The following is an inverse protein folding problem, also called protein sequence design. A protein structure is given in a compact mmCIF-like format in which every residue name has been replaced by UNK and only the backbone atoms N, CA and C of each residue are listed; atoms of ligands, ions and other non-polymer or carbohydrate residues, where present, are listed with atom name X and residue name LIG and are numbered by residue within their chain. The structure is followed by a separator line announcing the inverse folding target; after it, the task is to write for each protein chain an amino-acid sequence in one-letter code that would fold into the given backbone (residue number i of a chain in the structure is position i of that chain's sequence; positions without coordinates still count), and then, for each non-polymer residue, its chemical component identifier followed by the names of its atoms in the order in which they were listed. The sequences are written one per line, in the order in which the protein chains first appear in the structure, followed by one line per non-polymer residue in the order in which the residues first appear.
data_IF_968597793431
#
_entry.id   IF_968597793431
#
_cell.length_a   1.000
_cell.length_b   1.000
_cell.length_c   1.000
_cell.angle_alpha   90.00
_cell.angle_beta   90.00
_cell.angle_gamma   90.00
#
_symmetry.space_group_name_H-M   'P 1'
#
loop_
_entity.id
_entity.type
_entity.pdbx_description
1 polymer ?
#
# COMPACT_ATOMS: atom_id res chain seq x y z
N UNK A 1 -58.36 29.03 41.28
CA UNK A 1 -56.97 28.53 40.84
C UNK A 1 -56.66 27.54 40.28
N UNK A 2 -55.95 26.89 39.54
CA UNK A 2 -55.68 25.56 39.26
C UNK A 2 -57.45 24.80 38.27
N UNK A 3 -56.46 23.81 37.83
CA UNK A 3 -55.96 23.53 36.34
C UNK A 3 -56.62 22.69 35.38
N UNK A 4 -56.33 22.41 34.46
CA UNK A 4 -55.95 21.44 33.02
C UNK A 4 -57.08 19.85 33.01
N UNK A 5 -57.22 19.65 32.14
CA UNK A 5 -56.38 18.53 31.07
C UNK A 5 -57.79 18.11 30.54
N UNK A 6 -58.08 18.15 29.17
CA UNK A 6 -58.30 17.34 28.22
C UNK A 6 -57.34 17.44 27.30
N UNK A 7 -56.16 15.64 27.33
CA UNK A 7 -55.83 15.84 26.07
C UNK A 7 -56.72 15.23 24.71
N UNK A 8 -56.67 15.90 23.29
CA UNK A 8 -56.79 15.11 22.57
C UNK A 8 -55.84 14.55 21.97
N UNK A 9 -55.56 13.32 21.65
CA UNK A 9 -54.38 12.46 20.98
C UNK A 9 -54.59 12.37 19.58
N UNK A 10 -53.74 13.25 19.05
CA UNK A 10 -53.85 13.03 17.45
C UNK A 10 -53.04 12.11 16.94
N UNK A 11 -52.76 10.91 16.63
CA UNK A 11 -52.31 10.25 16.74
C UNK A 11 -51.78 10.32 15.05
N UNK A 12 -50.14 10.87 14.91
CA UNK A 12 -49.78 11.18 13.79
C UNK A 12 -49.10 9.65 13.73
N UNK A 13 -49.76 9.24 12.57
CA UNK A 13 -49.04 8.23 11.72
C UNK A 13 -48.16 8.66 10.71
N UNK A 14 -46.93 8.58 11.13
CA UNK A 14 -46.05 8.78 9.94
C UNK A 14 -45.62 7.49 9.62
N UNK A 15 -45.78 7.42 8.33
CA UNK A 15 -45.69 6.23 7.04
C UNK A 15 -44.01 6.40 6.75
N UNK A 16 -43.17 6.07 7.85
CA UNK A 16 -42.17 5.94 7.04
C UNK A 16 -41.95 4.85 5.48
N UNK A 17 -42.15 5.82 4.40
CA UNK A 17 -41.91 5.51 3.20
C UNK A 17 -40.40 5.64 3.00
N UNK A 18 -39.99 4.48 3.42
CA UNK A 18 -38.76 3.98 2.37
C UNK A 18 -38.31 4.76 0.93
N UNK A 19 -37.66 6.26 0.82
CA UNK A 19 -37.37 6.59 0.06
C UNK A 19 -36.48 5.83 -0.89
N UNK A 20 -37.17 4.97 -2.21
CA UNK A 20 -35.98 4.40 -3.04
C UNK A 20 -35.53 5.53 -3.28
N UNK A 21 -33.50 5.19 -3.62
CA UNK A 21 -32.87 5.88 -4.13
C UNK A 21 -33.09 6.65 -5.81
N UNK A 22 -33.27 7.61 -6.05
CA UNK A 22 -33.15 7.78 -7.33
C UNK A 22 -32.40 7.00 -8.17
N UNK A 23 -33.24 6.25 -9.25
CA UNK A 23 -32.31 5.51 -10.25
C UNK A 23 -31.28 6.48 -11.38
N UNK A 24 -30.21 6.57 -10.33
CA UNK A 24 -29.00 7.52 -10.99
C UNK A 24 -28.54 7.34 -12.75
N UNK A 25 -29.16 7.97 -13.61
CA UNK A 25 -29.46 7.99 -14.89
C UNK A 25 -27.02 7.90 -15.21
N UNK A 26 -27.34 6.48 -16.03
CA UNK A 26 -25.92 5.95 -16.28
C UNK A 26 -25.38 7.08 -17.13
N UNK A 27 -24.85 7.29 -17.52
CA UNK A 27 -24.50 7.67 -18.85
C UNK A 27 -23.24 6.50 -19.56
N UNK A 28 -23.63 6.80 -21.08
CA UNK A 28 -22.89 5.68 -22.17
C UNK A 28 -22.31 6.26 -23.10
N UNK A 29 -20.62 6.06 -22.53
CA UNK A 29 -19.24 6.49 -22.91
C UNK A 29 -19.24 6.13 -24.42
N UNK A 30 -18.15 6.86 -25.66
CA UNK A 30 -18.15 6.82 -26.78
C UNK A 30 -17.86 5.37 -27.50
N UNK A 31 -17.03 4.24 -26.73
CA UNK A 31 -16.93 3.41 -26.74
C UNK A 31 -17.53 2.08 -26.21
N UNK A 32 -19.09 2.82 -25.68
CA UNK A 32 -19.99 1.83 -25.19
C UNK A 32 -19.93 1.04 -24.07
N UNK A 33 -19.17 1.41 -23.12
CA UNK A 33 -18.89 1.61 -21.76
C UNK A 33 -19.87 2.53 -20.48
N UNK A 34 -20.71 2.15 -19.92
CA UNK A 34 -21.47 2.87 -18.90
C UNK A 34 -20.65 3.32 -17.85
N UNK A 35 -20.80 4.82 -17.24
CA UNK A 35 -20.46 5.33 -15.85
C UNK A 35 -21.89 5.69 -15.12
N UNK A 36 -20.98 6.28 -14.21
CA UNK A 36 -22.08 7.29 -13.50
C UNK A 36 -21.75 8.37 -13.71
N UNK A 37 -21.06 9.03 -14.36
CA UNK A 37 -20.84 10.69 -14.71
C UNK A 37 -19.79 10.67 -15.93
N UNK A 38 -20.22 11.31 -16.90
CA UNK A 38 -19.55 11.27 -18.37
C UNK A 38 -18.23 11.90 -18.20
N UNK A 39 -18.40 12.58 -17.31
CA UNK A 39 -16.34 13.31 -17.03
C UNK A 39 -15.60 11.84 -17.31
N UNK A 40 -15.78 10.46 -16.45
CA UNK A 40 -15.63 9.70 -16.40
C UNK A 40 -15.18 8.81 -17.62
N UNK A 41 -15.89 8.89 -18.74
CA UNK A 41 -15.79 8.40 -19.39
C UNK A 41 -13.70 8.27 -20.34
N UNK A 42 -13.14 9.60 -19.98
CA UNK A 42 -11.73 9.72 -20.40
C UNK A 42 -11.13 8.78 -20.01
N UNK A 43 -11.48 8.29 -18.84
CA UNK A 43 -10.44 6.73 -18.00
C UNK A 43 -10.80 4.90 -18.37
N UNK A 44 -11.79 5.05 -19.52
CA UNK A 44 -11.93 3.60 -19.98
C UNK A 44 -10.84 3.91 -21.25
N UNK A 45 -10.31 5.26 -21.93
CA UNK A 45 -9.29 4.88 -22.68
C UNK A 45 -7.90 5.19 -22.46
N UNK A 46 -7.88 5.79 -21.00
CA UNK A 46 -6.76 5.34 -20.15
C UNK A 46 -6.21 4.55 -19.89
N UNK A 47 -7.54 3.59 -19.72
CA UNK A 47 -7.35 2.03 -18.61
C UNK A 47 -6.93 1.05 -19.49
N UNK A 48 -7.52 1.69 -20.74
CA UNK A 48 -7.14 0.48 -21.90
C UNK A 48 -5.47 0.58 -22.62
N UNK A 49 -5.31 1.90 -22.31
CA UNK A 49 -3.46 2.38 -22.73
C UNK A 49 -2.65 2.37 -21.47
N UNK A 50 -3.16 2.24 -20.69
CA UNK A 50 -2.15 1.64 -19.25
C UNK A 50 -2.24 0.52 -18.65
N UNK A 51 -3.12 -0.53 -19.53
CA UNK A 51 -3.29 -1.55 -19.21
C UNK A 51 -2.38 -2.17 -20.07
N UNK A 52 -2.52 -2.18 -21.05
CA UNK A 52 -1.52 -2.64 -22.41
C UNK A 52 -0.35 -2.37 -22.13
N UNK A 53 0.15 -0.91 -21.94
CA UNK A 53 1.14 -0.50 -22.14
C UNK A 53 2.24 0.20 -21.33
N UNK A 54 1.69 0.43 -19.69
CA UNK A 54 2.36 0.82 -18.81
C UNK A 54 2.25 -1.11 -17.98
N UNK A 55 1.55 -1.22 -17.85
CA UNK A 55 1.64 -2.59 -17.06
C UNK A 55 1.14 -4.00 -18.31
N UNK A 56 1.96 -3.99 -19.37
CA UNK A 56 2.01 -5.39 -20.15
C UNK A 56 1.24 -6.43 -20.48
N UNK A 57 0.10 -5.76 -20.57
CA UNK A 57 -1.20 -6.36 -20.75
C UNK A 57 -1.96 -6.61 -19.50
N UNK A 58 -2.15 -6.01 -17.90
CA UNK A 58 -2.60 -6.07 -16.80
C UNK A 58 -2.00 -7.02 -15.44
N UNK A 59 -0.36 -7.21 -16.08
CA UNK A 59 0.40 -7.51 -15.03
C UNK A 59 0.47 -6.78 -13.55
N UNK A 60 0.77 -7.74 -12.55
CA UNK A 60 0.74 -7.14 -11.31
C UNK A 60 2.48 -7.51 -11.40
N UNK A 61 3.29 -6.41 -11.84
CA UNK A 61 4.70 -6.75 -11.65
C UNK A 61 4.95 -4.95 -11.47
N UNK A 62 6.71 -4.79 -11.74
CA UNK A 62 7.15 -3.33 -11.27
C UNK A 62 6.63 -2.48 -11.28
N UNK A 63 6.17 -2.06 -12.62
CA UNK A 63 5.20 -0.60 -13.22
C UNK A 63 4.17 -0.52 -12.34
N UNK A 64 3.25 -1.90 -11.73
CA UNK A 64 1.88 -1.78 -11.21
C UNK A 64 2.72 -1.43 -9.57
N UNK A 65 4.16 -2.52 -8.96
CA UNK A 65 3.90 -1.55 -7.74
C UNK A 65 4.47 -0.28 -7.26
N UNK A 66 5.17 -0.06 -8.22
CA UNK A 66 5.88 1.26 -8.42
C UNK A 66 4.52 2.48 -8.38
N UNK A 67 3.95 2.49 -9.41
CA UNK A 67 2.59 3.30 -9.57
C UNK A 67 1.68 3.37 -7.96
N UNK A 68 1.50 2.21 -7.39
CA UNK A 68 1.11 2.29 -6.34
C UNK A 68 1.95 2.69 -5.21
N UNK A 69 3.30 2.57 -5.38
CA UNK A 69 4.28 3.75 -4.32
C UNK A 69 4.41 5.05 -4.46
N UNK A 70 4.39 5.48 -5.89
CA UNK A 70 4.03 6.79 -6.21
C UNK A 70 2.62 7.00 -5.77
N UNK A 71 1.44 6.68 -5.37
CA UNK A 71 0.36 7.51 -4.96
C UNK A 71 0.23 7.88 -3.18
N UNK A 72 1.24 7.31 -2.86
CA UNK A 72 2.38 7.40 -1.63
C UNK A 72 2.94 9.08 -1.77
N UNK A 73 4.00 8.71 -2.34
CA UNK A 73 4.95 9.90 -2.62
C UNK A 73 4.44 11.10 -2.84
N UNK A 74 3.33 11.12 -3.81
CA UNK A 74 2.80 12.53 -3.95
C UNK A 74 2.26 12.93 -2.87
N UNK A 75 1.04 12.29 -2.38
CA UNK A 75 0.13 11.88 -1.81
C UNK A 75 0.15 12.83 -0.30
N UNK A 76 1.26 12.16 0.38
CA UNK A 76 2.26 12.02 2.05
C UNK A 76 2.69 13.38 2.18
N UNK A 77 2.99 14.22 1.50
CA UNK A 77 3.71 15.80 1.06
C UNK A 77 3.12 16.52 0.92
N UNK A 78 2.78 16.57 2.42
CA UNK A 78 1.46 16.93 2.97
C UNK A 78 1.52 17.69 4.53
N UNK A 79 1.51 18.90 5.00
CA UNK A 79 1.68 19.08 6.03
C UNK A 79 0.83 20.23 6.56
N UNK A 80 -0.16 19.85 6.94
CA UNK A 80 -1.07 21.49 8.05
C UNK A 80 -0.34 21.43 8.99
N UNK A 81 0.44 21.36 9.41
CA UNK A 81 2.03 22.24 10.44
C UNK A 81 2.39 23.33 9.98
N UNK A 82 3.15 22.52 8.74
CA UNK A 82 4.02 23.75 7.95
C UNK A 82 2.92 25.10 7.74
N UNK A 83 2.28 24.64 6.86
CA UNK A 83 0.99 25.76 6.85
C UNK A 83 0.65 26.39 7.72
N UNK A 84 0.55 25.93 9.06
CA UNK A 84 0.35 26.62 10.02
C UNK A 84 0.83 28.00 10.72
N UNK A 85 2.59 27.38 10.25
CA UNK A 85 3.73 28.12 10.90
C UNK A 85 4.03 28.97 9.56
N UNK A 86 3.52 28.60 8.45
CA UNK A 86 3.37 30.21 7.63
C UNK A 86 4.10 30.04 6.31
N UNK A 87 4.64 28.52 6.31
CA UNK A 87 5.24 27.81 4.99
C UNK A 87 4.51 27.17 4.49
N UNK A 88 5.05 26.79 3.02
CA UNK A 88 4.01 25.98 2.32
C UNK A 88 4.14 24.62 2.80
N UNK A 89 3.12 23.76 2.67
CA UNK A 89 3.22 22.97 3.49
C UNK A 89 3.31 21.45 2.29
N UNK A 90 3.57 21.42 1.45
CA UNK A 90 3.42 21.00 0.30
C UNK A 90 1.40 20.55 -0.40
N UNK A 91 1.39 20.03 -1.53
CA UNK A 91 -0.33 20.02 -1.78
C UNK A 91 -1.09 18.75 -1.81
N UNK A 92 -0.17 17.61 -1.06
CA UNK A 92 -0.97 16.65 -0.82
C UNK A 92 -0.78 15.27 -2.75
N UNK A 93 -1.71 15.18 -2.62
CA UNK A 93 -2.30 14.28 -3.89
C UNK A 93 -2.26 15.62 -5.17
N UNK A 94 -1.94 16.12 -5.47
CA UNK A 94 -1.63 17.26 -6.60
C UNK A 94 -1.35 16.90 -7.92
N UNK A 95 -0.06 15.91 -8.33
CA UNK A 95 0.89 15.50 -8.97
C UNK A 95 1.88 16.19 -9.07
N UNK A 96 2.26 16.78 -8.13
CA UNK A 96 4.01 17.70 -8.12
C UNK A 96 4.95 17.33 -8.25
N UNK A 97 4.85 15.88 -7.96
CA UNK A 97 6.23 14.57 -8.23
C UNK A 97 6.04 14.43 -9.38
N UNK A 98 5.42 14.78 -10.49
CA UNK A 98 5.42 14.62 -11.68
C UNK A 98 5.99 16.00 -12.02
N UNK A 99 4.90 16.81 -11.84
CA UNK A 99 5.15 18.23 -12.53
C UNK A 99 6.21 18.90 -12.13
N UNK A 100 6.72 18.72 -11.15
CA UNK A 100 8.52 19.41 -10.48
C UNK A 100 9.38 18.32 -10.51
N UNK A 101 9.36 17.18 -11.02
CA UNK A 101 10.17 16.18 -11.08
C UNK A 101 11.75 16.87 -11.23
N UNK A 102 12.13 17.97 -11.75
CA UNK A 102 13.77 18.41 -11.47
C UNK A 102 13.79 18.62 -10.12
N UNK A 103 12.83 19.07 -9.23
CA UNK A 103 12.94 19.20 -7.75
C UNK A 103 13.11 17.91 -7.29
N UNK A 104 11.53 17.23 -6.96
CA UNK A 104 11.32 16.61 -6.07
C UNK A 104 12.26 14.98 -6.32
N UNK A 105 12.36 14.87 -7.31
CA UNK A 105 13.25 13.82 -7.98
C UNK A 105 14.77 13.79 -7.31
N UNK A 106 15.38 15.18 -6.80
CA UNK A 106 16.53 15.09 -6.13
C UNK A 106 16.57 14.83 -4.59
N UNK A 107 15.57 14.96 -4.15
CA UNK A 107 15.44 14.64 -2.66
C UNK A 107 15.56 12.88 -2.26
N UNK A 108 16.20 12.02 -1.45
CA UNK A 108 16.65 11.02 -1.09
C UNK A 108 16.13 9.82 -0.57
N UNK A 109 14.52 10.83 -0.54
CA UNK A 109 13.40 9.92 0.33
C UNK A 109 12.58 9.70 -1.00
N UNK A 110 12.77 9.89 -2.19
CA UNK A 110 12.64 9.51 -3.53
C UNK A 110 13.12 8.73 -4.53
N UNK A 111 14.12 8.36 -4.21
CA UNK A 111 15.02 7.16 -4.68
C UNK A 111 14.20 6.25 -5.76
N UNK A 112 14.62 5.89 -6.85
CA UNK A 112 14.39 5.15 -7.69
C UNK A 112 12.51 5.35 -8.06
N UNK A 113 11.77 6.53 -8.10
CA UNK A 113 10.87 6.78 -8.33
C UNK A 113 10.63 8.00 -10.09
N UNK A 114 12.02 8.17 -10.17
CA UNK A 114 12.64 8.16 -11.37
C UNK A 114 11.68 7.44 -12.74
N UNK A 115 11.90 6.47 -12.85
CA UNK A 115 11.51 5.84 -14.02
C UNK A 115 10.33 5.19 -13.57
N UNK A 116 9.10 5.39 -12.95
CA UNK A 116 7.88 5.69 -12.83
C UNK A 116 7.05 6.59 -13.46
N UNK A 117 8.09 7.99 -13.04
CA UNK A 117 7.36 9.01 -12.96
C UNK A 117 7.45 9.62 -14.52
N UNK A 118 8.80 9.21 -15.08
CA UNK A 118 8.89 9.61 -16.49
C UNK A 118 8.45 8.74 -17.29
N UNK A 119 8.04 7.14 -17.22
CA UNK A 119 6.95 6.21 -17.68
C UNK A 119 5.59 7.03 -17.70
N UNK A 120 4.93 7.55 -16.30
CA UNK A 120 3.33 7.92 -16.45
C UNK A 120 3.50 9.32 -17.03
N UNK A 121 4.36 9.94 -17.22
CA UNK A 121 4.24 11.43 -17.68
C UNK A 121 3.35 11.42 -19.16
N UNK A 122 3.78 10.59 -20.07
CA UNK A 122 3.52 10.32 -21.45
C UNK A 122 1.97 9.98 -21.61
N UNK A 123 1.41 9.46 -20.41
CA UNK A 123 -0.14 8.84 -20.48
C UNK A 123 -1.07 10.10 -19.85
N UNK A 124 -0.43 10.79 -19.16
CA UNK A 124 -1.38 11.89 -18.85
C UNK A 124 -1.25 12.98 -19.64
N UNK A 125 -0.29 13.32 -20.45
CA UNK A 125 0.10 14.24 -21.63
C UNK A 125 -1.47 13.64 -22.55
N UNK A 126 -0.89 12.50 -23.44
CA UNK A 126 -1.51 12.06 -24.08
C UNK A 126 -3.46 12.24 -24.05
N UNK A 127 -3.61 11.73 -22.82
CA UNK A 127 -5.00 11.56 -22.24
C UNK A 127 -5.86 13.23 -22.20
N UNK A 128 -4.82 14.32 -21.76
CA UNK A 128 -4.88 15.48 -21.18
C UNK A 128 -5.96 15.35 -19.88
N UNK A 129 -5.32 14.64 -18.85
CA UNK A 129 -5.83 14.04 -17.27
C UNK A 129 -4.37 14.82 -16.77
N UNK A 130 -5.43 15.60 -15.43
CA UNK A 130 -4.33 15.87 -14.73
C UNK A 130 -3.22 14.72 -14.02
N UNK A 131 -2.13 15.42 -13.56
CA UNK A 131 -1.11 14.32 -13.18
C UNK A 131 -1.12 13.33 -11.74
N UNK A 132 -1.74 14.47 -10.98
CA UNK A 132 -2.53 14.14 -9.91
C UNK A 132 -3.61 13.42 -9.82
N UNK A 133 -4.74 13.19 -10.81
CA UNK A 133 -5.49 12.47 -11.45
C UNK A 133 -5.23 11.10 -11.84
N UNK A 134 -4.03 11.32 -12.51
CA UNK A 134 -3.07 9.90 -13.11
C UNK A 134 -2.77 8.79 -11.95
N UNK A 135 -1.78 9.46 -10.99
CA UNK A 135 -1.01 8.82 -10.25
C UNK A 135 -2.47 8.06 -9.30
N UNK A 136 -3.10 8.79 -8.90
CA UNK A 136 -4.18 7.96 -8.31
C UNK A 136 -4.80 6.50 -8.94
N UNK A 137 -5.15 7.00 -10.43
CA UNK A 137 -5.73 5.97 -10.99
C UNK A 137 -4.78 5.07 -11.23
N UNK A 138 -3.50 5.10 -11.72
CA UNK A 138 -3.05 4.06 -12.45
C UNK A 138 -2.25 3.14 -10.80
N UNK A 139 -2.29 4.10 -9.24
CA UNK A 139 -1.91 2.66 -8.39
C UNK A 139 -3.44 2.38 -8.55
N UNK A 140 -4.68 2.38 -8.65
CA UNK A 140 -5.79 2.05 -7.68
C UNK A 140 -5.89 0.71 -9.39
N UNK A 141 -5.83 0.95 -10.22
CA UNK A 141 -5.62 -0.03 -11.62
C UNK A 141 -4.22 -1.27 -11.48
N UNK A 142 -3.33 -0.45 -10.98
CA UNK A 142 -2.12 -1.23 -10.83
C UNK A 142 -2.06 -1.97 -9.65
N UNK A 143 -2.94 -1.77 -8.49
CA UNK A 143 -3.32 -2.92 -7.42
C UNK A 143 -4.15 -3.52 -7.84
N UNK A 144 -5.34 -3.35 -8.90
CA UNK A 144 -6.30 -4.15 -9.22
C UNK A 144 -6.06 -5.27 -10.58
N UNK A 145 -4.51 -4.94 -10.68
CA UNK A 145 -4.43 -6.31 -11.55
C UNK A 145 -3.64 -7.23 -10.55
N UNK A 146 -3.59 -7.35 -9.40
CA UNK A 146 -2.75 -7.76 -8.23
C UNK A 146 -4.23 -9.30 -8.09
N UNK A 147 -3.18 -10.34 -7.85
CA UNK A 147 -4.33 -11.48 -7.38
C UNK A 147 -4.95 -10.96 -6.21
N UNK A 148 -6.59 -11.27 -6.23
CA UNK A 148 -6.79 -10.62 -4.86
C UNK A 148 -6.87 -9.21 -4.88
N UNK A 149 -6.73 -7.71 -5.42
CA UNK A 149 -6.75 -7.13 -5.04
C UNK A 149 -7.71 -5.93 -4.64
N UNK A 150 -7.41 -5.02 -3.99
CA UNK A 150 -8.48 -4.40 -3.54
C UNK A 150 -9.44 -3.44 -4.44
N UNK A 151 -10.61 -3.32 -4.34
CA UNK A 151 -11.61 -2.48 -5.35
C UNK A 151 -11.21 -0.97 -4.59
N UNK A 152 -9.66 -0.38 -4.53
CA UNK A 152 -9.87 1.38 -4.64
C UNK A 152 -10.37 2.41 -5.10
N UNK A 153 -10.96 3.51 -4.72
CA UNK A 153 -11.80 4.63 -5.08
C UNK A 153 -11.49 5.51 -5.32
N UNK A 154 -11.67 5.84 -7.11
CA UNK A 154 -11.11 6.65 -7.88
C UNK A 154 -12.14 8.11 -7.92
N UNK A 155 -11.25 8.90 -7.64
CA UNK A 155 -12.07 10.35 -7.51
C UNK A 155 -10.60 11.25 -8.41
N UNK A 156 -11.68 11.74 -9.51
CA UNK A 156 -11.29 12.47 -10.44
C UNK A 156 -11.34 14.40 -10.45
N UNK A 157 -10.47 15.33 -10.53
CA UNK A 157 -10.85 16.47 -10.62
C UNK A 157 -9.45 17.39 -9.98
N UNK A 158 -8.74 16.72 -10.03
CA UNK A 158 -7.13 17.22 -9.40
C UNK A 158 -6.84 18.31 -10.38
N UNK A 159 -6.28 19.76 -9.70
CA UNK A 159 -5.55 20.46 -10.77
C UNK A 159 -4.25 20.20 -10.70
N UNK A 160 -3.54 20.76 -12.17
CA UNK A 160 -2.03 21.05 -12.36
C UNK A 160 -1.42 21.76 -11.89
N UNK A 161 -2.48 22.79 -11.41
CA UNK A 161 -1.77 24.10 -10.29
C UNK A 161 -1.28 23.74 -9.40
N UNK A 162 0.10 23.25 -9.20
CA UNK A 162 1.01 22.73 -8.32
C UNK A 162 2.49 23.59 -7.92
N UNK A 163 3.09 23.37 -6.71
CA UNK A 163 4.54 23.72 -6.14
C UNK A 163 5.25 22.41 -6.19
N UNK A 164 6.49 22.57 -6.30
CA UNK A 164 7.09 21.58 -5.82
C UNK A 164 7.14 21.41 -4.16
N UNK A 165 6.62 20.10 -3.84
CA UNK A 165 6.76 20.05 -2.31
C UNK A 165 7.74 19.63 -1.39
N UNK A 166 7.38 20.68 -0.05
CA UNK A 166 8.64 20.26 0.49
C UNK A 166 9.21 18.98 0.59
N UNK A 167 10.97 19.10 0.61
CA UNK A 167 11.31 17.97 1.28
C UNK A 167 11.25 17.44 2.59
N UNK A 168 11.69 15.96 3.43
CA UNK A 168 11.28 16.01 4.25
C UNK A 168 9.90 15.21 5.11
N UNK A 169 9.22 14.98 3.87
CA UNK A 169 7.95 14.86 4.29
C UNK A 169 7.13 13.74 3.84
N UNK A 170 7.94 12.94 3.45
CA UNK A 170 7.89 11.43 3.40
C UNK A 170 8.86 10.56 3.93
N UNK A 171 8.40 9.49 4.94
CA UNK A 171 9.49 8.83 5.75
C UNK A 171 9.97 8.01 5.05
N UNK A 172 11.38 7.70 5.68
CA UNK A 172 12.37 6.99 5.25
C UNK A 172 12.53 5.57 6.20
N UNK A 173 12.81 4.56 5.55
CA UNK A 173 13.03 3.12 6.01
C UNK A 173 14.04 2.75 7.45
N UNK A 174 14.77 3.96 7.61
CA UNK A 174 15.35 4.39 8.68
C UNK A 174 15.14 5.23 9.99
N UNK A 175 13.92 5.65 9.57
CA UNK A 175 13.23 6.38 10.13
C UNK A 175 12.18 5.74 11.54
N UNK A 176 12.50 5.99 12.68
CA UNK A 176 12.04 5.45 13.82
C UNK A 176 10.49 5.23 13.97
N UNK A 177 9.98 4.40 14.18
CA UNK A 177 8.79 4.42 14.54
C UNK A 177 7.28 5.54 15.29
N UNK A 178 8.15 6.58 16.15
CA UNK A 178 8.06 7.44 16.67
C UNK A 178 8.15 9.00 15.59
N UNK A 179 8.99 8.66 14.87
CA UNK A 179 9.17 9.82 13.29
C UNK A 179 8.06 9.53 12.68
N UNK A 180 8.20 7.95 12.06
CA UNK A 180 6.76 7.98 10.56
C UNK A 180 5.90 8.04 11.49
N UNK A 181 5.20 7.64 12.96
CA UNK A 181 4.08 8.08 13.38
C UNK A 181 3.38 9.53 13.39
N UNK A 182 4.78 10.16 13.80
CA UNK A 182 4.52 11.67 14.48
C UNK A 182 4.38 12.33 12.75
N UNK A 183 5.00 11.96 11.40
CA UNK A 183 4.68 12.40 9.93
C UNK A 183 3.23 12.01 10.09
N UNK A 184 3.02 11.18 10.49
CA UNK A 184 1.68 10.08 9.74
C UNK A 184 0.59 11.17 10.51
N UNK A 185 0.75 11.50 11.44
CA UNK A 185 -0.38 12.69 12.76
C UNK A 185 -0.33 13.72 12.14
N UNK A 186 0.72 14.26 11.49
CA UNK A 186 0.54 15.80 10.81
C UNK A 186 -0.44 15.53 9.65
N UNK A 187 0.07 14.59 8.59
CA UNK A 187 -1.07 14.21 7.60
C UNK A 187 -2.50 14.25 7.23
N UNK A 188 -2.65 13.62 9.08
CA UNK A 188 -3.85 13.07 9.52
C UNK A 188 -3.92 12.05 9.85
N UNK A 189 -3.17 11.07 9.57
CA UNK A 189 -3.57 9.50 9.79
C UNK A 189 -2.66 9.63 11.38
N UNK A 190 -4.03 8.58 12.10
CA UNK A 190 -3.89 7.79 13.20
C UNK A 190 -2.75 6.37 13.08
N UNK A 191 -2.08 5.83 14.50
CA UNK A 191 -1.20 4.88 13.92
C UNK A 191 -1.61 3.29 13.71
N UNK A 192 -2.43 3.39 13.45
CA UNK A 192 -3.37 2.18 12.90
C UNK A 192 -3.95 2.32 11.42
N UNK A 193 -4.38 3.54 10.57
CA UNK A 193 -4.05 3.78 9.33
C UNK A 193 -2.29 3.83 8.96
N UNK A 194 -1.33 3.69 9.86
CA UNK A 194 0.02 3.39 8.96
C UNK A 194 -0.33 2.12 8.54
N UNK A 195 -0.68 1.39 9.29
CA UNK A 195 -0.47 -0.13 9.97
C UNK A 195 -1.06 -1.00 8.06
N UNK A 196 -2.59 0.09 8.12
CA UNK A 196 -3.34 -0.59 6.85
C UNK A 196 -2.86 0.25 5.88
N UNK A 197 -2.12 1.39 5.71
CA UNK A 197 -1.71 1.53 4.57
C UNK A 197 -0.17 0.76 3.97
N UNK A 198 0.14 0.79 4.88
CA UNK A 198 1.34 -0.57 4.82
C UNK A 198 1.03 -2.33 4.29
N UNK A 199 -0.37 -1.77 4.16
CA UNK A 199 -0.98 -3.71 3.39
C UNK A 199 -0.58 -3.52 1.74
N UNK A 200 0.15 -2.05 1.10
CA UNK A 200 0.70 -2.23 -0.25
C UNK A 200 1.87 -2.40 0.10
N UNK A 201 3.15 -3.08 0.82
CA UNK A 201 4.22 -3.65 1.06
C UNK A 201 3.62 -5.17 0.68
N UNK A 202 2.66 -5.88 0.60
CA UNK A 202 2.36 -7.40 0.22
C UNK A 202 2.73 -6.95 -1.22
N UNK A 203 2.68 -6.25 -2.04
CA UNK A 203 2.82 -6.30 -3.87
C UNK A 203 4.01 -5.35 -4.05
N UNK A 204 5.43 -5.11 -2.75
CA UNK A 204 6.33 -4.50 -2.82
C UNK A 204 7.59 -5.59 -3.31
N UNK A 205 8.72 -4.29 -3.49
CA UNK A 205 9.88 -5.23 -3.45
C UNK A 205 10.98 -3.87 -3.52
N UNK A 206 12.28 -3.90 -3.11
CA UNK A 206 13.22 -2.52 -3.57
C UNK A 206 14.24 -2.85 -4.27
N UNK A 207 14.81 -1.56 -5.05
CA UNK A 207 15.92 -1.16 -5.80
C UNK A 207 17.07 -0.49 -5.42
N UNK A 208 16.77 0.33 -4.19
CA UNK A 208 17.66 1.45 -3.82
C UNK A 208 17.93 1.30 -2.39
N UNK A 209 17.36 0.59 -1.62
CA UNK A 209 18.25 0.71 -0.69
C UNK A 209 19.43 -0.33 -0.18
N UNK A 210 19.50 -1.69 -1.16
CA UNK A 210 20.35 -2.42 -1.02
C UNK A 210 21.06 -2.56 -2.43
N UNK A 211 21.25 -1.46 -3.35
CA UNK A 211 21.48 -1.31 -4.92
C UNK A 211 22.52 -2.58 -5.08
N UNK A 212 22.82 -3.11 -6.73
CA UNK A 212 23.59 -3.73 -6.99
C UNK A 212 25.24 -2.87 -7.03
N UNK A 213 25.89 -3.26 -5.49
CA UNK A 213 27.36 -2.68 -5.54
C UNK A 213 28.09 -3.12 -6.98
N UNK A 214 28.10 -1.67 -7.67
CA UNK A 214 28.39 -1.20 -9.23
C UNK A 214 30.15 -2.53 -9.15
N UNK A 215 30.32 -3.14 -10.21
CA UNK A 215 31.59 -4.04 -9.63
C UNK A 215 32.55 -2.93 -10.06
N UNK A 216 32.94 -2.44 -9.37
CA UNK A 216 34.47 -1.90 -9.24
C UNK A 216 34.77 -0.70 -10.21
N UNK A 217 34.59 0.74 -9.53
CA UNK A 217 35.37 1.67 -10.25
C UNK A 217 36.26 1.50 -11.41
N UNK A 218 36.25 1.60 -12.91
CA UNK A 218 37.49 1.51 -13.87
C UNK A 218 38.64 2.61 -13.66
N UNK A 219 38.24 3.41 -12.20
CA UNK A 219 39.69 3.73 -11.82
C UNK A 219 40.41 2.59 -10.94
N UNK A 220 40.38 1.93 -10.98
CA UNK A 220 41.19 0.37 -10.18
C UNK A 220 41.57 -0.41 -11.56
N UNK A 221 41.57 -0.66 -12.48
CA UNK A 221 41.92 -0.63 -13.52
C UNK A 221 43.43 -0.64 -13.87
N UNK A 222 44.12 0.38 -13.67
CA UNK A 222 45.30 1.00 -13.60
C UNK A 222 46.55 -0.09 -12.92
N UNK A 223 45.95 -0.63 -11.85
CA UNK A 223 47.23 -1.68 -10.79
C UNK A 223 47.35 -3.27 -11.31
N UNK A 224 46.34 -3.39 -12.72
CA UNK A 224 46.29 -4.82 -12.90
C UNK A 224 47.06 -5.00 -14.13
N UNK A 225 47.54 -3.72 -15.04
CA UNK A 225 48.67 -3.71 -15.86
C UNK A 225 50.31 -4.53 -15.22
N UNK A 226 50.61 -4.16 -13.80
CA UNK A 226 51.90 -4.04 -13.32
C UNK A 226 52.58 -5.28 -12.57
N UNK A 227 51.34 -6.95 -12.54
CA UNK A 227 52.18 -7.82 -11.39
C UNK A 227 52.21 -8.73 -12.43
N UNK A 228 53.25 -9.98 -11.72
CA UNK A 228 53.05 -11.19 -12.70
C UNK A 228 51.95 -11.99 -12.32
N UNK A 229 51.57 -13.25 -13.47
CA UNK A 229 50.37 -14.07 -13.12
C UNK A 229 50.58 -14.34 -12.09
N UNK A 230 49.64 -14.35 -11.17
CA UNK A 230 49.53 -15.13 -9.83
C UNK A 230 48.55 -16.32 -10.38
N UNK A 231 48.56 -16.98 -9.82
CA UNK A 231 48.12 -18.55 -9.51
C UNK A 231 46.54 -18.26 -9.48
N UNK A 232 45.97 -19.06 -10.66
CA UNK A 232 44.43 -19.11 -10.26
C UNK A 232 43.26 -18.30 -9.38
N UNK A 233 43.18 -17.73 -10.32
CA UNK A 233 41.64 -16.62 -9.98
C UNK A 233 40.85 -17.76 -8.42
N UNK A 234 40.86 -16.80 -7.97
CA UNK A 234 39.60 -17.49 -6.89
C UNK A 234 38.20 -17.91 -7.22
N UNK A 235 37.77 -19.21 -7.13
CA UNK A 235 36.60 -18.52 -6.72
C UNK A 235 35.59 -17.96 -5.99
N UNK A 236 35.97 -17.16 -5.57
CA UNK A 236 35.02 -15.87 -4.74
C UNK A 236 34.67 -14.56 -5.52
N UNK A 237 34.68 -15.04 -7.26
CA UNK A 237 33.65 -14.19 -7.61
C UNK A 237 32.45 -15.32 -8.39
N UNK A 238 31.82 -16.22 -7.28
CA UNK A 238 30.68 -16.60 -7.36
C UNK A 238 29.60 -14.82 -6.84
N UNK A 239 28.38 -15.27 -8.56
CA UNK A 239 27.70 -14.68 -7.91
C UNK A 239 27.54 -13.94 -7.47
N UNK A 240 27.64 -12.41 -7.34
CA UNK A 240 27.28 -11.67 -6.36
C UNK A 240 25.20 -11.42 -6.33
N UNK A 241 24.70 -12.09 -4.73
CA UNK A 241 23.47 -12.27 -5.25
C UNK A 241 22.49 -10.73 -5.20
N UNK A 242 22.68 -10.46 -6.77
CA UNK A 242 21.54 -8.87 -6.39
C UNK A 242 20.16 -9.01 -5.93
N UNK A 243 19.90 -8.80 -5.30
CA UNK A 243 18.92 -8.24 -4.42
C UNK A 243 17.59 -6.76 -4.25
N UNK A 244 18.15 -5.92 -6.05
CA UNK A 244 17.42 -5.42 -6.20
C UNK A 244 16.02 -6.12 -7.23
N UNK A 245 14.67 -5.90 -6.70
CA UNK A 245 14.11 -6.99 -7.31
C UNK A 245 13.16 -7.38 -5.71
N UNK A 246 14.20 -7.37 -5.05
CA UNK A 246 13.87 -8.62 -3.45
C UNK A 246 12.55 -7.81 -3.28
N UNK A 247 11.36 -9.12 -2.90
CA UNK A 247 10.36 -8.50 -2.22
C UNK A 247 10.23 -8.51 -0.59
N UNK A 248 8.85 -7.65 0.03
CA UNK A 248 9.07 -7.44 1.54
C UNK A 248 8.28 -8.60 1.90
N UNK A 249 7.79 -9.29 1.13
CA UNK A 249 7.20 -11.21 1.24
C UNK A 249 7.29 -12.19 0.34
N UNK A 250 6.98 -13.15 0.60
CA UNK A 250 7.20 -14.79 -0.45
C UNK A 250 6.10 -14.25 -1.42
N UNK A 251 4.62 -13.76 -1.47
CA UNK A 251 3.74 -13.36 -2.57
C UNK A 251 3.40 -12.04 -3.20
N UNK A 252 4.62 -11.07 -3.96
CA UNK A 252 4.91 -9.66 -4.27
C UNK A 252 3.52 -9.90 -5.29
N UNK A 253 3.13 -10.71 -5.86
CA UNK A 253 1.95 -10.41 -6.92
C UNK A 253 0.53 -10.34 -6.60
N UNK A 254 0.40 -11.20 -4.72
CA UNK A 254 -0.97 -11.61 -4.00
C UNK A 254 -1.20 -10.41 -3.31
N UNK A 255 -2.07 -10.16 -2.86
CA UNK A 255 -3.21 -9.03 -2.15
C UNK A 255 -3.73 -9.67 -1.41
N UNK A 256 -2.57 -10.41 -0.12
CA UNK A 256 -2.82 -11.56 1.16
C UNK A 256 -2.20 -10.71 2.47
N UNK A 257 -1.91 -11.51 3.63
CA UNK A 257 -1.29 -11.25 4.79
C UNK A 257 -0.12 -11.27 5.18
N UNK A 258 0.75 -12.00 3.97
CA UNK A 258 2.18 -12.71 3.87
C UNK A 258 3.15 -11.80 4.56
N UNK A 259 3.13 -10.37 3.99
CA UNK A 259 3.73 -9.40 4.53
C UNK A 259 3.79 -9.20 5.73
N UNK A 260 2.52 -9.30 6.88
CA UNK A 260 2.69 -9.13 7.76
C UNK A 260 2.53 -10.12 8.64
N UNK A 261 3.04 -11.60 8.49
CA UNK A 261 3.24 -13.28 8.66
C UNK A 261 4.53 -12.63 8.67
N UNK A 262 5.73 -11.82 8.14
CA UNK A 262 6.72 -12.92 7.33
C UNK A 262 7.61 -11.70 8.30
N UNK A 263 6.83 -10.54 8.39
CA UNK A 263 7.48 -9.57 9.08
C UNK A 263 7.51 -9.66 10.52
N UNK A 264 6.81 -10.38 11.27
CA UNK A 264 6.79 -10.88 12.19
C UNK A 264 7.77 -12.16 12.88
N UNK A 265 8.36 -12.40 11.66
CA UNK A 265 9.64 -13.97 12.18
C UNK A 265 10.61 -13.22 12.14
N UNK A 266 11.84 -14.19 13.24
CA UNK A 266 12.72 -13.56 13.36
C UNK A 266 13.75 -13.62 12.27
N UNK A 267 14.34 -12.29 11.97
CA UNK A 267 15.38 -12.07 10.92
C UNK A 267 16.71 -12.94 11.23
N UNK A 268 17.32 -13.85 10.67
CA UNK A 268 18.19 -14.86 10.37
C UNK A 268 19.20 -14.56 9.51
N UNK A 269 19.06 -13.65 8.46
CA UNK A 269 19.98 -13.49 7.34
C UNK A 269 20.30 -12.22 6.64
N UNK A 270 21.34 -12.08 6.13
CA UNK A 270 21.35 -10.69 5.26
C UNK A 270 20.94 -11.19 3.59
N UNK A 271 20.30 -10.72 3.14
CA UNK A 271 19.38 -11.03 2.00
C UNK A 271 20.69 -10.77 0.96
N UNK A 272 21.38 -9.37 0.94
CA UNK A 272 22.47 -9.14 0.01
C UNK A 272 24.00 -9.76 0.74
N UNK A 273 25.15 -8.58 0.70
CA UNK A 273 26.61 -8.98 0.45
C UNK A 273 26.87 -8.32 1.98
N UNK A 274 25.74 -7.12 2.62
CA UNK A 274 25.57 -6.19 3.94
C UNK A 274 24.35 -5.75 4.04
N UNK A 275 23.93 -5.29 5.21
CA UNK A 275 23.23 -4.78 6.05
C UNK A 275 23.59 -3.26 5.47
N UNK A 276 21.78 -2.73 4.73
CA UNK A 276 22.40 -0.93 4.38
C UNK A 276 21.07 -0.39 5.54
N UNK A 277 21.38 1.06 5.49
CA UNK A 277 20.57 2.13 6.49
C UNK A 277 19.27 1.96 5.95
N UNK A 278 18.22 1.40 6.83
CA UNK A 278 16.71 1.31 6.77
C UNK A 278 16.90 -0.53 6.40
N UNK A 279 17.56 -1.01 6.37
CA UNK A 279 17.36 -2.49 6.09
C UNK A 279 17.92 -3.14 7.37
N UNK A 280 17.23 -4.10 8.11
CA UNK A 280 17.48 -4.99 8.49
C UNK A 280 17.25 -6.46 8.65
N UNK A 281 17.81 -7.49 9.23
CA UNK A 281 17.68 -8.65 8.83
C UNK A 281 16.31 -9.64 8.44
N UNK A 282 16.51 -10.41 6.74
CA UNK A 282 15.44 -11.15 6.80
C UNK A 282 15.46 -12.21 7.61
N UNK A 283 13.67 -12.74 7.24
CA UNK A 283 13.40 -14.26 7.74
C UNK A 283 13.92 -15.10 6.87
N UNK A 284 13.74 -14.63 5.39
CA UNK A 284 13.52 -15.99 4.71
C UNK A 284 14.39 -15.93 3.25
N UNK A 285 15.33 -16.91 2.40
CA UNK A 285 16.27 -16.42 1.37
C UNK A 285 15.64 -15.32 0.06
N UNK A 286 16.17 -14.68 -0.74
CA UNK A 286 15.32 -13.31 -1.29
C UNK A 286 14.18 -12.29 -0.82
N UNK A 287 13.95 -12.62 0.54
CA UNK A 287 13.09 -11.57 1.27
C UNK A 287 13.80 -10.23 1.38
N UNK A 288 13.28 -9.55 1.25
CA UNK A 288 13.83 -8.00 1.50
C UNK A 288 13.31 -7.46 3.25
N UNK A 289 13.90 -7.01 3.93
CA UNK A 289 13.11 -6.39 5.07
C UNK A 289 13.38 -4.74 5.70
N UNK A 290 12.82 -4.07 5.43
CA UNK A 290 12.55 -3.07 5.73
C UNK A 290 13.13 -2.50 7.40
N UNK A 291 13.71 -1.56 7.91
CA UNK A 291 14.10 -1.03 9.31
C UNK A 291 12.43 -0.46 10.19
N UNK A 292 11.53 0.13 9.41
CA UNK A 292 10.81 0.33 9.27
C UNK A 292 9.36 -0.36 9.76
N UNK A 293 10.06 -1.24 9.00
CA UNK A 293 8.08 -2.43 8.95
C UNK A 293 8.82 -3.47 10.40
N UNK A 294 9.72 -3.93 10.54
CA UNK A 294 10.25 -4.42 11.85
C UNK A 294 10.07 -3.75 12.79
N UNK A 295 10.01 -2.15 12.97
CA UNK A 295 9.93 -1.65 14.15
C UNK A 295 8.51 -1.24 14.42
N UNK A 296 7.69 -1.34 13.62
CA UNK A 296 6.16 -1.01 13.15
C UNK A 296 5.31 -2.20 13.68
N UNK A 297 5.96 -3.30 13.05
CA UNK A 297 5.04 -4.14 13.46
C UNK A 297 5.55 -5.07 15.07
N UNK A 298 6.53 -4.24 15.94
CA UNK A 298 6.90 -4.51 17.08
C UNK A 298 6.27 -3.60 18.08
N UNK A 299 6.16 -1.89 17.51
CA UNK A 299 5.29 -1.24 18.41
C UNK A 299 4.39 -1.10 18.91
N UNK A 300 4.05 -0.33 20.34
CA UNK A 300 3.27 -1.02 21.22
C UNK A 300 1.51 -0.30 20.79
N UNK A 301 2.00 1.05 20.05
CA UNK A 301 0.90 1.66 18.87
C UNK A 301 0.01 0.68 18.01
N UNK A 302 1.05 -0.33 17.56
CA UNK A 302 0.65 -0.68 15.91
C UNK A 302 0.78 -1.84 16.33
N UNK A 303 1.68 -2.93 16.86
CA UNK A 303 1.59 -4.42 16.89
C UNK A 303 0.64 -5.10 16.71
N UNK A 304 -0.29 -4.94 18.00
CA UNK A 304 -1.53 -5.76 17.56
C UNK A 304 -2.52 -5.17 16.05
N UNK A 305 -2.68 -4.06 15.88
CA UNK A 305 -3.51 -3.27 14.36
C UNK A 305 -2.38 -4.69 13.44
N UNK A 306 -1.21 -5.00 13.52
CA UNK A 306 -0.35 -5.65 12.83
C UNK A 306 -0.94 -6.79 12.53
N UNK A 307 -0.87 -7.68 13.74
CA UNK A 307 -1.17 -9.04 13.43
C UNK A 307 -3.01 -9.15 13.94
N UNK A 308 -3.76 -8.06 13.87
CA UNK A 308 -4.68 -8.28 13.10
C UNK A 308 -5.43 -8.20 11.36
N UNK A 309 -4.34 -7.67 11.10
CA UNK A 309 -4.45 -8.21 9.09
C UNK A 309 -4.44 -9.46 9.01
N UNK A 310 -3.47 -10.21 9.46
CA UNK A 310 -3.47 -11.76 9.55
C UNK A 310 -4.70 -12.56 9.86
N UNK A 311 -5.16 -12.02 11.10
CA UNK A 311 -6.47 -12.33 11.66
C UNK A 311 -6.56 -12.57 13.23
N UNK A 312 -7.30 -12.55 13.66
CA UNK A 312 -7.65 -13.15 15.25
C UNK A 312 -7.89 -14.24 15.05
N UNK A 313 -7.22 -14.39 16.34
CA UNK A 313 -7.41 -15.93 17.74
C UNK A 313 -8.54 -15.57 18.01
N UNK A 314 -9.28 -16.49 18.20
CA UNK A 314 -10.94 -17.12 19.04
C UNK A 314 -9.93 -17.35 20.23
N UNK A 315 -10.00 -16.15 21.30
CA UNK A 315 -9.54 -15.95 22.83
C UNK A 315 -11.55 -15.91 23.12
N UNK A 316 -12.15 -16.65 23.94
CA UNK A 316 -12.90 -16.31 25.11
C UNK A 316 -13.17 -14.96 25.22
N UNK A 317 -14.48 -14.41 24.97
CA UNK A 317 -14.73 -13.10 25.87
C UNK A 317 -14.08 -13.06 26.76
N UNK A 318 -13.42 -12.33 27.83
CA UNK A 318 -13.33 -11.62 29.08
C UNK A 318 -15.14 -10.46 29.36
N UNK A 319 -15.55 -11.26 29.80
CA UNK A 319 -17.05 -10.19 30.34
C UNK A 319 -16.97 -8.83 30.37
N UNK A 320 -17.66 -8.49 29.43
CA UNK A 320 -17.91 -7.06 29.39
C UNK A 320 -18.89 -7.02 28.63
N UNK A 321 -19.91 -6.63 28.87
CA UNK A 321 -21.19 -5.66 28.41
C UNK A 321 -20.98 -4.69 27.74
N UNK A 322 -21.25 -4.28 26.34
CA UNK A 322 -21.76 -3.47 25.53
C UNK A 322 -22.67 -4.08 24.31
N UNK A 323 -23.82 -3.71 24.31
CA UNK A 323 -24.62 -4.02 23.98
C UNK A 323 -24.18 -2.79 22.25
N UNK A 324 -23.88 -3.40 20.46
CA UNK A 324 -24.02 -3.45 19.29
C UNK A 324 -23.88 -4.34 19.05
N UNK A 325 -25.64 -4.79 18.21
CA UNK A 325 -25.79 -5.52 17.97
C UNK A 325 -25.75 -5.52 16.42
N UNK A 326 -24.50 -6.22 15.71
CA UNK A 326 -24.57 -6.57 14.39
C UNK A 326 -25.22 -7.59 14.02
N UNK A 327 -26.57 -7.72 13.53
CA UNK A 327 -26.76 -9.16 12.96
C UNK A 327 -25.83 -10.52 12.34
N UNK A 328 -26.52 -11.17 13.65
CA UNK A 328 -25.97 -12.68 13.44
C UNK A 328 -26.91 -13.54 12.11
N UNK A 329 -26.38 -13.47 11.33
CA UNK A 329 -26.82 -14.64 9.98
C UNK A 329 -26.50 -16.12 10.34
N UNK A 330 -27.59 -16.70 11.07
CA UNK A 330 -27.23 -18.44 11.19
C UNK A 330 -27.03 -19.03 10.27
N UNK A 331 -25.78 -19.44 10.45
CA UNK A 331 -25.37 -20.82 9.11
C UNK A 331 -24.35 -21.19 8.83
N UNK A 332 -23.11 -19.91 9.33
CA UNK A 332 -21.59 -20.22 9.23
C UNK A 332 -21.26 -21.30 9.46
N UNK A 333 -20.50 -22.42 9.00
CA UNK A 333 -19.62 -23.30 9.16
C UNK A 333 -18.14 -22.60 9.48
N UNK A 334 -17.47 -23.63 10.54
CA UNK A 334 -16.26 -23.51 11.09
C UNK A 334 -15.22 -22.92 10.62
N UNK A 335 -15.35 -22.79 8.62
CA UNK A 335 -14.14 -22.15 7.70
C UNK A 335 -14.58 -20.53 7.42
N UNK A 336 -15.95 -19.83 7.60
CA UNK A 336 -15.96 -18.56 7.46
C UNK A 336 -15.77 -17.34 8.41
N UNK A 337 -14.96 -17.34 8.82
CA UNK A 337 -14.22 -16.72 9.75
C UNK A 337 -12.84 -15.55 8.96
N UNK A 338 -11.89 -17.03 8.74
CA UNK A 338 -10.91 -16.80 7.75
C UNK A 338 -11.10 -15.74 6.33
N UNK A 339 -12.33 -15.30 5.58
CA UNK A 339 -12.34 -14.84 4.78
C UNK A 339 -12.79 -13.76 5.19
N UNK A 340 -13.47 -13.36 6.57
CA UNK A 340 -13.39 -12.13 6.76
C UNK A 340 -12.76 -11.21 7.40
N UNK A 341 -11.28 -12.03 7.77
CA UNK A 341 -9.90 -11.59 8.02
C UNK A 341 -9.64 -10.56 6.82
N UNK A 342 -8.80 -11.44 5.63
CA UNK A 342 -8.95 -10.77 4.15
C UNK A 342 -9.66 -9.81 4.12
N UNK A 343 -11.09 -9.93 3.52
CA UNK A 343 -11.82 -8.53 3.80
C UNK A 343 -11.56 -7.41 4.32
N UNK A 344 -11.56 -8.00 5.44
CA UNK A 344 -11.35 -6.59 6.58
C UNK A 344 -9.90 -5.65 6.77
N UNK A 345 -9.17 -6.37 6.07
CA UNK A 345 -7.77 -6.10 5.61
C UNK A 345 -7.72 -5.07 4.18
N UNK A 346 -8.66 -5.47 3.43
CA UNK A 346 -8.68 -4.91 2.25
C UNK A 346 -10.01 -4.09 2.42
N UNK A 347 -11.21 -4.07 2.91
CA UNK A 347 -11.49 -2.88 3.63
C UNK A 347 -10.63 -1.87 4.18
N UNK A 348 -10.33 -2.06 5.19
CA UNK A 348 -9.32 -0.89 5.86
C UNK A 348 -8.30 -0.25 4.96
N UNK A 349 -7.93 -0.85 3.80
CA UNK A 349 -6.87 -0.39 2.55
C UNK A 349 -7.06 0.35 2.02
N UNK A 350 -8.70 0.26 1.44
CA UNK A 350 -9.26 0.86 0.59
C UNK A 350 -9.50 1.80 1.21
N UNK A 351 -10.54 1.99 2.79
CA UNK A 351 -10.46 3.38 2.77
C UNK A 351 -9.82 4.20 3.71
N UNK A 352 -8.45 3.58 3.46
CA UNK A 352 -7.15 4.84 3.96
C UNK A 352 -6.58 4.95 2.46
N UNK A 353 -6.41 4.20 1.66
CA UNK A 353 -5.96 4.53 0.59
C UNK A 353 -6.90 5.79 -0.10
N UNK A 354 -8.24 5.97 -0.10
CA UNK A 354 -9.43 6.78 -0.72
C UNK A 354 -9.07 8.48 0.13
N UNK A 355 -8.61 7.68 1.65
CA UNK A 355 -8.35 9.12 2.49
C UNK A 355 -6.87 9.81 2.20
N UNK A 356 -5.94 9.10 1.62
CA UNK A 356 -4.67 9.47 1.42
C UNK A 356 -4.66 10.02 0.11
N UNK A 357 -5.61 9.58 -0.78
CA UNK A 357 -5.47 10.23 -1.86
C UNK A 357 -6.38 11.63 -2.16
N UNK A 358 -7.17 11.79 -0.74
CA UNK A 358 -8.14 13.45 -0.39
C UNK A 358 -6.89 14.14 -0.35
N UNK A 359 -5.32 14.02 0.71
CA UNK A 359 -4.63 15.01 1.17
C UNK A 359 -4.35 16.36 0.11
N UNK A 360 -4.91 17.33 0.54
CA UNK A 360 -4.68 18.81 0.12
C UNK A 360 -6.63 19.04 -0.72
N UNK A 361 -7.56 17.48 -0.47
CA UNK A 361 -8.60 17.92 -1.61
C UNK A 361 -10.22 17.19 -0.59
N UNK A 362 -11.02 18.23 -1.25
CA UNK A 362 -12.19 18.22 -0.56
C UNK A 362 -12.50 16.69 -1.72
N UNK A 363 -13.52 15.48 -1.16
CA UNK A 363 -14.07 14.74 -1.67
C UNK A 363 -15.44 15.41 -2.77
N UNK A 364 -16.10 16.45 -2.42
CA UNK A 364 -16.96 16.96 -2.45
C UNK A 364 -16.81 17.63 -4.25
N UNK A 365 -15.72 18.32 -4.00
CA UNK A 365 -15.28 18.90 -5.38
C UNK A 365 -14.41 18.29 -6.33
N UNK A 366 -14.35 16.69 -6.10
CA UNK A 366 -14.15 15.65 -7.19
C UNK A 366 -15.36 14.68 -7.72
N UNK A 367 -15.14 14.38 -8.94
CA UNK A 367 -15.82 13.47 -9.86
C UNK A 367 -15.32 11.75 -9.26
N UNK A 368 -16.72 11.13 -8.26
CA UNK A 368 -16.22 9.69 -8.45
C UNK A 368 -16.51 8.95 -9.55
N UNK A 369 -15.18 8.61 -9.66
CA UNK A 369 -15.36 7.39 -11.18
C UNK A 369 -14.60 6.12 -10.90
N UNK A 370 -15.10 5.64 -9.43
CA UNK A 370 -14.40 4.86 -8.94
C UNK A 370 -14.81 3.07 -9.81
N UNK A 371 -16.21 3.38 -10.57
CA UNK A 371 -16.81 2.56 -11.77
C UNK A 371 -15.71 1.60 -12.86
N UNK A 372 -15.12 2.91 -12.95
CA UNK A 372 -13.90 2.80 -14.17
C UNK A 372 -12.56 1.89 -13.47
N UNK A 373 -12.73 1.60 -12.30
CA UNK A 373 -11.37 0.55 -11.88
C UNK A 373 -11.69 -0.67 -12.19
N UNK A 374 -11.20 -1.71 -12.51
CA UNK A 374 -11.51 -3.13 -12.87
C UNK A 374 -11.67 -3.24 -11.50
N UNK A 375 -12.56 -5.24 -11.31
CA UNK A 375 -12.09 -5.67 -10.16
C UNK A 375 -11.02 -6.78 -10.40
N UNK A 376 -10.44 -6.48 -9.18
CA UNK A 376 -9.30 -7.84 -8.99
C UNK A 376 -10.10 -9.19 -9.58
N UNK A 377 -8.85 -9.99 -9.89
CA UNK A 377 -9.34 -11.72 -10.11
C UNK A 377 -8.25 -12.24 -9.20
N UNK A 378 -8.08 -13.57 -9.95
CA UNK A 378 -7.24 -14.08 -8.74
C UNK A 378 -7.87 -14.86 -7.42
N UNK A 379 -6.88 -15.83 -7.47
CA UNK A 379 -6.94 -16.34 -5.89
C UNK A 379 -6.06 -16.36 -4.76
N UNK A 380 -6.08 -15.71 -3.96
CA UNK A 380 -4.82 -15.57 -2.95
C UNK A 380 -4.86 -17.24 -1.81
N UNK A 381 -3.97 -17.27 -1.32
CA UNK A 381 -3.68 -18.60 -0.46
C UNK A 381 -4.21 -17.84 1.37
N UNK A 382 -4.26 -18.27 2.15
CA UNK A 382 -4.70 -18.15 3.39
C UNK A 382 -3.32 -17.60 3.99
N UNK A 383 -3.00 -17.26 5.14
CA UNK A 383 -1.87 -16.93 5.20
C UNK A 383 -1.19 -18.47 6.07
N UNK A 384 0.40 -18.43 5.88
CA UNK A 384 1.08 -19.54 6.44
C UNK A 384 2.35 -19.00 6.70
N UNK A 385 2.60 -20.18 7.03
CA UNK A 385 4.53 -20.26 7.30
C UNK A 385 5.03 -20.59 6.33
N UNK A 386 6.36 -20.14 5.60
CA UNK A 386 6.94 -20.74 4.72
C UNK A 386 7.90 -22.02 5.41
N UNK A 387 8.34 -22.67 4.28
CA UNK A 387 9.01 -23.94 4.54
C UNK A 387 9.99 -23.97 5.24
N UNK A 388 9.81 -25.01 6.31
CA UNK A 388 11.28 -24.99 7.14
C UNK A 388 11.30 -23.96 8.33
N UNK A 389 10.44 -23.38 8.09
CA UNK A 389 9.32 -22.02 9.49
C UNK A 389 8.84 -22.65 10.23
N UNK A 390 8.30 -22.25 11.92
CA UNK A 390 7.18 -22.75 12.70
C UNK A 390 7.34 -21.67 13.25
N UNK A 391 5.86 -21.99 14.23
CA UNK A 391 5.40 -20.90 15.17
C UNK A 391 6.68 -20.37 16.22
N UNK A 392 7.55 -21.32 16.60
CA UNK A 392 8.42 -21.05 17.14
C UNK A 392 9.76 -19.95 16.59
N UNK A 393 9.59 -19.37 15.59
CA UNK A 393 10.20 -18.29 14.76
C UNK A 393 9.79 -17.10 14.59
N UNK A 394 8.89 -17.11 15.01
CA UNK A 394 7.33 -15.86 15.21
C UNK A 394 7.94 -14.91 16.78
N UNK A 395 7.81 -13.71 16.34
CA UNK A 395 7.81 -13.02 17.45
C UNK A 395 6.67 -12.12 17.68
N UNK A 396 5.30 -12.50 17.65
CA UNK A 396 4.12 -11.75 18.01
C UNK A 396 4.61 -10.20 18.96
N UNK A 397 4.40 -9.52 18.76
CA UNK A 397 4.14 -8.25 20.01
C UNK A 397 2.97 -7.69 20.69
N UNK A 398 1.99 -8.30 20.25
CA UNK A 398 0.48 -7.70 20.25
C UNK A 398 0.17 -8.34 22.20
N UNK A 399 0.35 -7.09 22.85
CA UNK A 399 0.08 -8.15 24.26
C UNK A 399 -1.66 -8.14 24.57
N UNK A 400 -2.18 -8.04 23.23
CA UNK A 400 -4.04 -8.37 23.94
C UNK A 400 -4.71 -9.27 23.31
N UNK A 401 -3.81 -10.11 22.21
CA UNK A 401 -4.39 -11.07 21.57
C UNK A 401 -3.35 -12.48 21.32
N UNK A 402 -3.30 -13.40 21.14
CA UNK A 402 -2.35 -14.50 20.52
C UNK A 402 -2.43 -14.27 19.54
N UNK A 403 -1.14 -14.29 18.75
CA UNK A 403 -1.71 -15.01 17.19
C UNK A 403 -2.12 -15.78 17.05
N UNK A 404 -2.36 -16.05 15.40
CA UNK A 404 -3.56 -16.64 15.41
C UNK A 404 -2.30 -17.86 14.51
N UNK A 405 -3.03 -19.30 14.68
CA UNK A 405 -2.22 -20.51 14.38
C UNK A 405 -2.15 -20.64 12.81
N UNK A 406 -1.42 -20.88 12.13
CA UNK A 406 -1.19 -20.42 10.51
C UNK A 406 -0.45 -21.99 10.20
N UNK A 407 -0.90 -22.38 8.87
CA UNK A 407 -0.78 -23.33 8.54
C UNK A 407 1.23 -23.58 7.83
N UNK A 408 2.08 -24.35 8.27
CA UNK A 408 3.56 -24.57 8.07
C UNK A 408 3.37 -25.50 5.75
N UNK A 409 4.10 -24.49 5.26
CA UNK A 409 4.40 -24.92 3.92
C UNK A 409 5.46 -26.20 3.83
N UNK A 410 4.93 -26.94 3.55
CA UNK A 410 5.31 -28.31 3.30
C UNK A 410 6.97 -28.56 2.13
N UNK A 411 7.95 -28.99 2.55
CA UNK A 411 8.99 -28.66 1.58
C UNK A 411 10.50 -28.12 1.87
N UNK A 412 11.28 -27.89 0.74
CA UNK A 412 12.92 -27.82 0.91
C UNK A 412 12.70 -26.24 0.92
N UNK A 413 13.41 -25.33 2.00
CA UNK A 413 13.48 -24.47 1.92
C UNK A 413 13.89 -23.53 0.43
N UNK A 414 13.22 -22.48 -0.43
CA UNK A 414 13.17 -21.90 -1.41
C UNK A 414 13.84 -20.58 -1.66
N UNK A 415 14.62 -20.47 -2.36
CA UNK A 415 14.83 -18.71 -2.73
C UNK A 415 13.85 -17.65 -3.10
N UNK A 416 13.09 -16.93 -2.70
CA UNK A 416 12.17 -16.21 -3.39
C UNK A 416 12.55 -15.27 -4.57
N UNK A 417 11.74 -15.48 -5.61
CA UNK A 417 12.36 -14.19 -6.84
C UNK A 417 12.07 -12.81 -6.55
N UNK A 418 13.25 -12.66 -6.96
CA UNK A 418 12.98 -10.99 -7.19
C UNK A 418 11.95 -10.67 -8.37
N UNK A 419 11.07 -9.35 -8.40
CA UNK A 419 10.03 -9.34 -8.92
C UNK A 419 10.85 -8.79 -10.74
#
# INVERSE_FOLDING_TARGET
MFSKAFLALIVLVASVIAAVPPVRKRTTCANGQTTANEACCVWFDVLDDIQENLFHGGECGEDAHESLRLTFHDAIAYSPALTAAGSFGGGGADGSIIAHSDVEMTYPVNAGLDEIVEASRPFAIKHNVSFGDFIQFAGAVGAANCNGGPQISFYAGRSNDSQAAPDNLVPLPSDSADTILARFSDAGFVAVEVVWLLVSHTVGSQNTVDPVSTPISLSSLILVLVLPPLRKADARFASRQSIVGAPFDSTPSDFDAQFFVETMLNGTLIPGDELHDGQVLSPYPGEFRLQSDFALSRDNRTACEWQFMIGSSPSPPPSMHMHVAYEYLPGSRPGLLRTADRANMLQKFEETMLKMSLLGFNQSDLTDCSDVIPTATGTVQDPFLPAGLTEDDLQPACSTSAFPSLSTVGGTVTTIAAV
#
